data_IF_741483045925
#
_entry.id   IF_741483045925
#
_cell.length_a   1.000
_cell.length_b   1.000
_cell.length_c   1.000
_cell.angle_alpha   90.00
_cell.angle_beta   90.00
_cell.angle_gamma   90.00
#
_symmetry.space_group_name_H-M   'P 1'
#
loop_
_entity.id
_entity.type
_entity.pdbx_description
1 polymer ?
#
# COMPACT_ATOMS: atom_id res chain seq x y z
N UNK A 1 29.77 -55.91 13.01
CA UNK A 1 30.16 -54.82 11.99
C UNK A 1 28.92 -53.40 12.28
N UNK A 2 28.63 -52.53 13.08
CA UNK A 2 27.54 -51.77 13.21
C UNK A 2 28.05 -50.48 12.32
N UNK A 3 26.95 -50.26 11.33
CA UNK A 3 26.61 -49.02 10.73
C UNK A 3 26.13 -48.20 11.54
N UNK A 4 27.14 -47.21 11.77
CA UNK A 4 25.91 -46.10 12.18
C UNK A 4 25.57 -45.08 11.27
N UNK A 5 24.31 -45.31 11.22
CA UNK A 5 23.85 -44.66 10.65
C UNK A 5 23.28 -43.16 11.57
N UNK A 6 24.42 -42.32 10.84
CA UNK A 6 23.81 -40.67 11.38
C UNK A 6 22.76 -40.49 10.14
N UNK A 7 22.10 -40.41 11.35
CA UNK A 7 20.51 -39.74 11.08
C UNK A 7 20.77 -37.95 10.52
N UNK A 8 21.49 -37.70 9.46
CA UNK A 8 21.32 -36.31 9.20
C UNK A 8 20.19 -35.65 9.58
N UNK A 9 19.71 -35.15 10.46
CA UNK A 9 18.42 -34.56 10.71
C UNK A 9 19.19 -32.91 9.53
N UNK A 10 18.32 -33.35 8.51
CA UNK A 10 17.84 -32.17 8.33
C UNK A 10 16.99 -31.28 8.74
N UNK A 11 17.57 -30.21 9.50
CA UNK A 11 17.16 -28.99 10.06
C UNK A 11 16.12 -28.08 8.45
N UNK A 12 16.02 -28.45 8.19
CA UNK A 12 15.01 -27.27 6.93
C UNK A 12 14.63 -26.04 8.07
N UNK A 13 15.31 -25.55 8.06
CA UNK A 13 14.83 -24.34 8.65
C UNK A 13 14.05 -23.20 7.37
N UNK A 14 12.94 -24.28 7.16
CA UNK A 14 11.99 -22.71 6.16
C UNK A 14 11.81 -21.80 6.85
N UNK A 15 12.76 -20.87 6.81
CA UNK A 15 13.04 -19.29 7.10
C UNK A 15 11.01 -19.14 6.94
N UNK A 16 10.75 -18.68 8.02
CA UNK A 16 9.29 -18.03 8.01
C UNK A 16 9.18 -16.57 6.94
N UNK A 17 9.09 -17.27 5.99
CA UNK A 17 8.66 -16.33 4.70
C UNK A 17 7.20 -15.42 5.32
N UNK A 18 7.92 -14.31 6.11
CA UNK A 18 6.17 -13.72 6.11
C UNK A 18 5.87 -13.20 5.14
N UNK A 19 4.56 -14.19 4.95
CA UNK A 19 3.92 -13.82 3.78
C UNK A 19 3.28 -12.23 3.74
N UNK A 20 3.70 -11.25 2.13
CA UNK A 20 3.79 -10.30 1.97
C UNK A 20 2.09 -9.85 2.83
N UNK A 21 1.57 -8.71 2.83
CA UNK A 21 0.68 -7.89 3.69
C UNK A 21 -0.08 -8.41 2.05
N UNK A 22 -1.04 -8.86 2.28
CA UNK A 22 -1.63 -8.58 1.04
C UNK A 22 -2.21 -7.25 0.32
N UNK A 23 -2.34 -5.85 1.40
CA UNK A 23 -2.29 -4.91 0.06
C UNK A 23 -0.79 -4.06 0.08
N UNK A 24 -0.26 -5.16 0.08
CA UNK A 24 1.40 -4.69 -1.17
C UNK A 24 1.15 -5.19 -2.27
N UNK A 25 2.01 -4.26 -3.06
CA UNK A 25 1.72 -4.02 -4.28
C UNK A 25 1.84 -3.13 -5.27
N UNK A 26 1.45 -3.02 -6.55
CA UNK A 26 1.33 -1.79 -7.37
C UNK A 26 -0.60 -1.40 -7.58
N UNK A 27 -0.99 0.09 -7.09
CA UNK A 27 -2.18 0.60 -7.13
C UNK A 27 -2.35 1.30 -7.81
N UNK A 28 -3.08 1.96 -8.81
CA UNK A 28 -3.75 2.61 -9.45
C UNK A 28 -4.79 3.28 -8.96
N UNK A 29 -4.80 4.72 -8.86
CA UNK A 29 -5.43 6.29 -8.17
C UNK A 29 -6.60 5.96 -9.08
N UNK A 30 -7.71 6.49 -8.58
CA UNK A 30 -8.48 7.64 -9.37
C UNK A 30 -7.87 8.10 -10.19
N UNK A 31 -8.73 8.63 -11.72
CA UNK A 31 -8.42 9.79 -12.06
C UNK A 31 -8.75 11.07 -11.41
N UNK A 32 -8.00 12.25 -11.59
CA UNK A 32 -8.12 13.26 -11.11
C UNK A 32 -9.46 14.18 -12.47
N UNK A 33 -9.65 15.07 -12.00
CA UNK A 33 -10.21 16.28 -12.84
C UNK A 33 -10.24 16.72 -14.01
N UNK A 34 -8.79 16.13 -14.26
CA UNK A 34 -8.03 15.93 -15.91
C UNK A 34 -7.65 14.66 -16.38
N UNK A 35 -8.21 13.69 -15.76
CA UNK A 35 -7.54 11.94 -16.10
C UNK A 35 -6.46 12.20 -15.99
N UNK A 36 -5.91 12.49 -14.88
CA UNK A 36 -4.34 11.74 -14.72
C UNK A 36 -4.35 11.07 -13.45
N UNK A 37 -3.69 10.05 -13.12
CA UNK A 37 -3.75 8.98 -12.50
C UNK A 37 -1.94 8.47 -12.18
N UNK A 38 -2.15 8.12 -10.96
CA UNK A 38 -0.40 7.36 -10.64
C UNK A 38 -0.72 6.06 -10.15
N UNK A 39 0.01 5.36 -10.12
CA UNK A 39 0.63 4.03 -9.38
C UNK A 39 1.63 4.35 -8.31
N UNK A 40 0.62 4.02 -6.91
CA UNK A 40 1.76 3.94 -5.79
C UNK A 40 1.40 2.35 -5.49
N UNK A 41 3.16 2.13 -5.37
CA UNK A 41 3.77 0.59 -4.90
C UNK A 41 3.46 1.21 -3.06
N UNK A 42 2.85 -0.09 -2.52
CA UNK A 42 2.62 -0.04 -1.07
C UNK A 42 3.73 -1.17 -0.63
N UNK A 43 4.15 -1.14 0.19
CA UNK A 43 5.45 -1.74 1.35
C UNK A 43 5.48 -1.81 2.48
N UNK A 44 6.37 -2.66 3.40
CA UNK A 44 6.48 -2.62 4.67
C UNK A 44 7.08 -1.44 4.67
N UNK A 45 7.00 -0.55 5.81
CA UNK A 45 8.08 0.54 6.39
C UNK A 45 7.19 0.87 8.32
N UNK A 46 8.53 -0.06 8.61
CA UNK A 46 8.33 0.15 10.04
C UNK A 46 7.15 -0.98 10.62
N UNK A 47 6.39 -0.65 11.25
CA UNK A 47 5.59 -1.21 12.30
C UNK A 47 3.99 -1.36 10.72
N UNK A 48 3.98 -0.30 10.07
CA UNK A 48 3.11 -0.22 9.50
C UNK A 48 3.22 -0.13 7.89
N UNK A 49 2.40 0.00 6.81
CA UNK A 49 2.52 0.41 5.50
C UNK A 49 2.53 1.55 5.02
N UNK A 50 3.46 1.12 3.96
CA UNK A 50 3.35 2.56 3.40
C UNK A 50 3.43 2.69 1.51
N UNK A 51 3.08 3.85 0.93
CA UNK A 51 2.87 3.61 0.27
C UNK A 51 3.85 5.02 -1.04
N UNK A 52 4.13 4.84 -1.60
CA UNK A 52 5.32 5.80 -2.71
C UNK A 52 4.48 5.84 -4.04
N UNK A 53 4.53 6.84 -4.69
CA UNK A 53 4.37 7.39 -6.07
C UNK A 53 5.33 6.77 -6.99
N UNK A 54 5.31 6.27 -7.72
CA UNK A 54 6.07 5.35 -8.78
C UNK A 54 5.86 6.03 -10.38
N UNK A 55 5.05 6.62 -10.38
CA UNK A 55 5.04 6.56 -12.07
C UNK A 55 3.91 7.42 -12.41
N UNK A 56 3.59 8.77 -12.36
CA UNK A 56 1.67 9.36 -12.91
C UNK A 56 1.99 8.90 -14.00
N UNK A 57 0.60 8.98 -15.03
CA UNK A 57 0.04 9.23 -16.11
C UNK A 57 -0.91 10.05 -16.40
N UNK A 58 -1.00 10.58 -17.73
CA UNK A 58 -2.22 11.30 -18.13
C UNK A 58 -3.71 10.62 -18.41
N UNK A 59 -4.51 11.34 -19.10
CA UNK A 59 -5.33 10.67 -19.38
C UNK A 59 -5.77 10.00 -20.55
N UNK A 60 -4.69 9.89 -21.37
CA UNK A 60 -4.31 8.73 -22.41
C UNK A 60 -3.51 7.71 -21.95
N UNK A 61 -3.39 7.64 -20.77
CA UNK A 61 -2.62 6.66 -20.29
C UNK A 61 -0.95 6.84 -20.70
N UNK A 62 -0.71 8.10 -21.14
CA UNK A 62 0.91 8.53 -21.47
C UNK A 62 1.77 8.76 -20.11
N UNK A 63 2.87 8.13 -20.03
CA UNK A 63 3.39 8.37 -18.61
C UNK A 63 3.85 10.32 -18.31
N UNK A 64 3.28 10.73 -17.67
CA UNK A 64 3.25 12.02 -17.35
C UNK A 64 4.65 12.28 -15.95
N UNK A 65 5.27 12.88 -16.55
CA UNK A 65 6.19 14.01 -15.16
C UNK A 65 5.77 14.19 -14.55
N UNK A 66 5.94 14.32 -13.17
CA UNK A 66 5.93 14.70 -11.87
C UNK A 66 6.61 14.82 -10.94
N UNK A 67 6.66 15.81 -10.39
CA UNK A 67 7.76 16.10 -9.38
C UNK A 67 7.27 15.25 -8.22
N UNK A 68 5.81 14.91 -7.96
CA UNK A 68 5.50 13.81 -6.88
C UNK A 68 6.07 12.70 -7.12
N UNK A 69 6.54 12.02 -8.07
CA UNK A 69 7.23 11.16 -8.11
C UNK A 69 8.38 10.28 -7.66
N UNK A 70 8.24 9.69 -6.21
CA UNK A 70 9.32 9.41 -5.47
C UNK A 70 8.44 9.89 -4.26
N UNK A 71 7.88 10.20 -3.87
CA UNK A 71 7.28 11.10 -2.72
C UNK A 71 5.88 10.03 -1.98
N UNK A 72 5.58 9.91 -0.79
CA UNK A 72 5.05 8.90 0.15
C UNK A 72 3.88 10.05 -0.65
N UNK A 73 2.57 8.56 -0.54
CA UNK A 73 1.25 9.52 -0.67
C UNK A 73 0.73 8.54 0.87
N UNK A 74 0.69 7.34 1.40
CA UNK A 74 0.07 6.84 2.22
C UNK A 74 1.57 6.37 3.06
N UNK A 75 1.05 6.78 4.73
CA UNK A 75 2.14 6.00 5.53
C UNK A 75 1.77 5.45 6.80
N UNK A 76 2.21 4.81 7.44
CA UNK A 76 1.74 4.38 9.43
C UNK A 76 0.45 4.02 8.98
N UNK A 77 -0.25 3.05 8.06
CA UNK A 77 -0.81 1.93 7.95
C UNK A 77 -0.93 0.78 8.58
N UNK A 78 -1.33 0.69 9.55
CA UNK A 78 -1.45 -0.39 10.69
C UNK A 78 -2.50 -1.69 10.43
N UNK A 79 -2.21 -2.50 10.13
CA UNK A 79 -2.91 -3.39 9.90
C UNK A 79 -3.82 -4.04 10.94
N UNK A 80 -5.01 -3.87 10.92
CA UNK A 80 -6.37 -4.04 11.97
C UNK A 80 -6.93 -5.74 12.02
N UNK A 81 -6.71 -6.20 11.08
CA UNK A 81 -7.60 -7.40 10.36
C UNK A 81 -8.80 -7.48 9.40
N UNK A 82 -8.69 -8.40 8.42
CA UNK A 82 -9.74 -8.00 8.01
C UNK A 82 -9.85 -7.45 6.96
N UNK A 83 -8.66 -7.28 6.59
CA UNK A 83 -8.25 -6.20 5.22
C UNK A 83 -8.70 -5.10 5.58
N UNK A 84 -8.56 -4.10 6.85
CA UNK A 84 -9.04 -2.75 7.39
C UNK A 84 -7.72 -2.35 7.61
N UNK A 85 -6.79 -1.19 8.00
CA UNK A 85 -5.60 -0.80 8.09
C UNK A 85 -5.88 1.00 8.75
N UNK A 86 -5.75 0.99 9.93
CA UNK A 86 -5.67 2.25 10.96
C UNK A 86 -4.61 2.76 11.11
N UNK A 87 -4.79 3.89 11.72
CA UNK A 87 -3.92 5.05 12.72
C UNK A 87 -2.54 5.50 11.02
N UNK A 88 -2.82 5.71 9.96
CA UNK A 88 -2.10 5.94 9.36
C UNK A 88 -2.69 7.65 8.59
N UNK A 89 -1.70 7.84 7.62
CA UNK A 89 -1.90 9.17 7.10
C UNK A 89 -1.89 8.99 5.78
N UNK A 90 -2.62 10.15 4.72
CA UNK A 90 -2.44 10.58 3.55
C UNK A 90 -1.91 11.95 2.79
N UNK A 91 -1.30 11.77 2.56
CA UNK A 91 -1.10 13.35 1.79
C UNK A 91 -1.91 13.61 0.35
N UNK A 92 -2.29 14.52 0.59
CA UNK A 92 -2.89 15.20 -0.59
C UNK A 92 -2.09 16.13 -1.98
N UNK A 93 -1.59 15.58 -3.13
CA UNK A 93 -0.95 16.86 -4.17
C UNK A 93 -1.37 18.11 -3.90
N UNK A 94 -2.81 17.86 -4.48
CA UNK A 94 -3.32 19.06 -5.19
C UNK A 94 -3.80 20.06 -4.41
N UNK A 95 -3.96 19.57 -2.65
CA UNK A 95 -3.89 20.59 -1.48
C UNK A 95 -2.66 20.69 -0.97
N UNK A 96 -1.68 19.93 -0.86
CA UNK A 96 -0.63 20.25 -0.18
C UNK A 96 -0.59 20.02 0.95
N UNK A 97 -1.87 19.19 1.82
CA UNK A 97 -2.54 19.30 2.88
C UNK A 97 -2.48 17.63 3.09
N UNK A 98 -2.23 16.97 4.89
CA UNK A 98 -2.28 15.55 5.08
C UNK A 98 -2.84 15.81 6.08
N UNK A 99 -3.50 14.03 5.64
CA UNK A 99 -5.34 14.17 7.09
C UNK A 99 -4.91 12.69 7.57
N UNK A 100 -5.51 12.44 8.63
CA UNK A 100 -5.70 11.07 9.03
C UNK A 100 -6.30 10.09 8.23
N UNK A 101 -5.53 8.86 7.90
CA UNK A 101 -6.30 8.31 6.98
C UNK A 101 -6.33 6.62 7.27
N UNK A 102 -7.30 6.07 6.79
CA UNK A 102 -7.60 4.63 7.03
C UNK A 102 -7.64 3.92 5.58
N UNK A 103 -7.49 2.71 5.12
CA UNK A 103 -7.76 1.39 3.57
C UNK A 103 -8.38 0.54 4.57
N UNK A 104 -9.54 0.42 3.58
CA UNK A 104 -9.84 -0.70 3.63
C UNK A 104 -9.73 -1.45 2.04
N UNK A 105 -9.26 -3.02 2.65
CA UNK A 105 -9.13 -3.80 0.83
C UNK A 105 -10.06 -5.25 0.96
N UNK A 106 -10.51 -4.39 -0.32
CA UNK A 106 -11.70 -5.98 -0.85
C UNK A 106 -11.74 -6.55 -1.71
N UNK A 107 -10.90 -7.53 -1.76
CA UNK A 107 -10.34 -7.96 -3.45
C UNK A 107 -9.34 -7.30 -3.80
N UNK A 108 -9.78 -6.96 -5.28
CA UNK A 108 -8.38 -6.11 -6.09
C UNK A 108 -8.95 -4.75 -6.41
N UNK A 109 -9.63 -4.27 -4.92
CA UNK A 109 -9.97 -3.13 -4.52
C UNK A 109 -9.06 -2.21 -3.53
N UNK A 110 -8.56 -1.27 -3.27
CA UNK A 110 -8.37 -0.72 -1.85
C UNK A 110 -8.88 0.79 -1.44
N UNK A 111 -9.82 0.73 -0.95
CA UNK A 111 -10.51 1.99 -0.47
C UNK A 111 -9.05 2.81 0.26
N UNK A 112 -8.88 3.72 0.27
CA UNK A 112 -8.03 4.87 0.86
C UNK A 112 -9.07 5.93 1.33
N UNK A 113 -9.10 6.57 3.04
CA UNK A 113 -10.09 7.12 3.02
C UNK A 113 -9.36 8.45 3.64
N UNK A 114 -9.51 9.61 3.39
CA UNK A 114 -8.55 10.74 4.59
C UNK A 114 -9.91 11.18 5.39
N UNK A 115 -9.39 11.30 6.22
CA UNK A 115 -10.40 11.84 7.60
C UNK A 115 -10.33 13.55 8.28
N UNK A 116 -10.96 13.94 8.52
CA UNK A 116 -10.71 15.25 9.42
C UNK A 116 -12.26 15.37 10.47
N UNK A 117 -11.51 15.99 11.53
CA UNK A 117 -12.68 16.17 12.50
C UNK A 117 -12.51 14.96 13.57
N UNK A 118 -11.43 14.56 14.02
CA UNK A 118 -11.48 13.41 14.78
C UNK A 118 -12.48 11.74 13.93
N UNK A 119 -11.56 12.09 12.43
CA UNK A 119 -12.92 10.69 12.04
C UNK A 119 -14.38 10.67 11.51
N UNK A 120 -14.79 11.61 12.00
CA UNK A 120 -16.67 12.36 11.95
C UNK A 120 -16.62 12.14 10.01
N UNK A 121 -15.40 13.27 9.19
CA UNK A 121 -15.39 13.17 7.68
C UNK A 121 -14.70 13.17 7.22
N UNK A 122 -15.32 11.96 6.64
CA UNK A 122 -14.17 10.54 5.39
C UNK A 122 -14.59 10.57 4.21
N UNK A 123 -13.62 11.16 3.35
CA UNK A 123 -13.54 11.11 2.01
C UNK A 123 -13.24 9.67 1.66
N UNK A 124 -13.62 8.54 0.68
CA UNK A 124 -12.69 7.60 0.34
C UNK A 124 -12.37 7.73 -1.13
N UNK A 125 -10.99 7.02 -1.68
CA UNK A 125 -10.52 6.74 -2.86
C UNK A 125 -10.32 5.80 -2.91
N UNK A 126 -11.39 5.18 -4.36
CA UNK A 126 -10.69 3.78 -4.96
C UNK A 126 -9.54 3.62 -5.43
N UNK A 127 -8.65 2.41 -5.21
CA UNK A 127 -7.70 2.31 -5.96
C UNK A 127 -7.69 0.71 -6.54
N UNK A 128 -7.22 0.62 -7.42
CA UNK A 128 -7.55 -0.68 -8.31
C UNK A 128 -5.76 -1.64 -8.48
N UNK A 129 -5.97 -2.76 -8.19
CA UNK A 129 -5.06 -3.40 -8.35
C UNK A 129 -4.30 -3.37 -9.45
N UNK A 130 -2.56 -3.26 -9.75
CA UNK A 130 -1.96 -3.19 -10.62
C UNK A 130 -1.12 -4.53 -10.92
N UNK A 131 -0.78 -4.99 -10.08
CA UNK A 131 0.25 -5.67 -9.58
C UNK A 131 0.57 -6.11 -8.26
#
# INVERSE_FOLDING_TARGET
>A
MKALWGAAVLVIWAGAALAADPAEGVWKTLPDDNGNYGHIQIAPCGVGLCGTLIQSFDGTGAVLESDNVGKRIVWDMIPAGEGHYEDGQVWAPDRDKTYSATMQLTGATLAVSGCVLGGLICRASEWSRVE
#
